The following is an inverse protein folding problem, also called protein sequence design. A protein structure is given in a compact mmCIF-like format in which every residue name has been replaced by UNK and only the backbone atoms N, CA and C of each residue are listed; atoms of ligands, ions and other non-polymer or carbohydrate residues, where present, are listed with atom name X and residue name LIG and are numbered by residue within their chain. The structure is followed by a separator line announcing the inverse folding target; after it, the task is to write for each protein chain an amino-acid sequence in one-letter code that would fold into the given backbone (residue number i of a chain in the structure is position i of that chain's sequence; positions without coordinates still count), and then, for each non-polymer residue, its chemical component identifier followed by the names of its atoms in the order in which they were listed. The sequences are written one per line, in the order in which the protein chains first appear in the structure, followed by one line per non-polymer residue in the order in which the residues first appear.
data_IF_825132239828
#
_entry.id   IF_825132239828
#
_cell.length_a   1.000
_cell.length_b   1.000
_cell.length_c   1.000
_cell.angle_alpha   90.00
_cell.angle_beta   90.00
_cell.angle_gamma   90.00
#
_symmetry.space_group_name_H-M   'P 1'
#
loop_
_entity.id
_entity.type
_entity.pdbx_description
1 polymer ?
#
# COMPACT_ATOMS: atom_id res chain seq x y z
N UNK A 1 -9.62 23.66 33.01
CA UNK A 1 -9.61 22.32 31.66
C UNK A 1 -9.92 21.37 32.74
N UNK A 2 -10.55 20.74 32.74
CA UNK A 2 -11.01 19.46 33.72
C UNK A 2 -10.15 18.30 32.84
N UNK A 3 -9.30 17.99 33.90
CA UNK A 3 -8.48 16.68 32.89
C UNK A 3 -8.89 15.32 32.98
N UNK A 4 -9.40 14.85 32.33
CA UNK A 4 -10.36 13.31 32.47
C UNK A 4 -9.40 12.20 33.29
N UNK A 5 -9.48 11.58 34.25
CA UNK A 5 -8.74 10.94 34.73
C UNK A 5 -9.42 9.35 34.87
N UNK A 6 -8.58 8.05 34.47
CA UNK A 6 -8.90 7.00 34.27
C UNK A 6 -7.96 6.38 34.98
N UNK A 7 -8.36 5.20 35.51
CA UNK A 7 -8.13 4.34 36.26
C UNK A 7 -6.91 3.29 35.55
N UNK A 8 -5.47 2.98 35.83
CA UNK A 8 -5.14 1.72 35.24
C UNK A 8 -5.17 0.58 35.11
N UNK A 9 -5.82 -0.14 34.05
CA UNK A 9 -6.10 -1.64 34.12
C UNK A 9 -5.30 -2.81 34.54
N UNK A 10 -3.94 -2.53 35.09
CA UNK A 10 -3.15 -3.44 35.43
C UNK A 10 -2.71 -3.15 37.00
N UNK A 11 -2.81 -1.86 37.11
CA UNK A 11 -2.75 -1.56 39.13
C UNK A 11 -3.97 -0.79 39.48
N UNK A 12 -4.43 -0.20 38.81
CA UNK A 12 -5.66 0.56 39.34
C UNK A 12 -5.45 2.05 39.90
N UNK A 13 -4.08 2.45 39.69
CA UNK A 13 -3.30 3.85 39.32
C UNK A 13 -4.11 4.84 38.73
N UNK A 14 -4.89 6.02 39.40
CA UNK A 14 -5.43 7.07 38.66
C UNK A 14 -3.84 7.27 37.95
N UNK A 15 -4.25 7.52 36.71
CA UNK A 15 -3.62 8.68 35.35
C UNK A 15 -4.66 9.87 34.66
N UNK A 16 -3.99 10.74 34.43
CA UNK A 16 -4.37 11.43 33.48
C UNK A 16 -4.68 11.40 31.93
N UNK A 17 -5.67 11.52 31.13
CA UNK A 17 -5.69 11.07 30.31
C UNK A 17 -4.45 11.59 28.90
N UNK A 18 -4.11 10.84 28.55
CA UNK A 18 -2.57 11.60 27.23
C UNK A 18 -0.97 11.02 27.81
N UNK A 19 -1.08 10.35 29.17
CA UNK A 19 -0.09 9.71 29.43
C UNK A 19 0.26 8.51 28.84
N UNK A 20 1.75 8.08 27.96
CA UNK A 20 2.30 7.29 27.53
C UNK A 20 2.25 5.73 28.37
N UNK A 21 2.43 6.21 29.19
CA UNK A 21 2.76 5.28 30.58
C UNK A 21 2.09 5.14 31.73
N UNK A 22 1.71 4.47 32.50
CA UNK A 22 1.40 4.33 33.90
C UNK A 22 2.40 4.69 34.68
N UNK A 23 2.00 6.10 35.55
CA UNK A 23 3.06 6.30 36.56
C UNK A 23 3.44 5.15 37.61
N UNK A 24 2.68 4.47 37.61
CA UNK A 24 3.06 3.15 39.26
C UNK A 24 3.80 2.40 38.15
N UNK A 25 3.04 1.64 37.46
CA UNK A 25 3.14 0.27 37.07
C UNK A 25 4.18 0.11 35.85
N UNK A 26 4.46 1.39 35.13
CA UNK A 26 4.77 1.16 34.13
C UNK A 26 3.89 0.99 32.52
N UNK A 27 3.40 0.09 32.76
CA UNK A 27 2.42 -0.05 31.58
C UNK A 27 2.01 1.18 30.67
N UNK A 28 2.17 0.62 29.57
CA UNK A 28 1.71 1.75 28.24
C UNK A 28 0.16 2.02 28.06
N UNK A 29 -0.21 2.82 28.54
CA UNK A 29 -1.06 3.84 28.15
C UNK A 29 -1.59 3.99 27.13
N UNK A 30 -0.52 4.12 26.26
CA UNK A 30 -0.82 4.50 24.58
C UNK A 30 -0.95 6.36 24.33
N UNK A 31 -0.56 7.24 25.27
CA UNK A 31 -0.58 8.30 24.18
C UNK A 31 0.69 8.48 23.52
N UNK A 32 0.17 9.06 22.34
CA UNK A 32 -0.56 10.14 21.83
C UNK A 32 -0.54 10.20 20.46
N UNK A 33 -1.74 10.73 19.77
CA UNK A 33 -1.51 11.11 18.12
C UNK A 33 -3.54 11.46 18.36
N UNK A 34 -3.96 12.15 17.88
CA UNK A 34 -5.17 12.88 17.63
C UNK A 34 -6.45 11.82 17.34
N UNK A 35 -7.57 12.30 17.98
CA UNK A 35 -8.14 11.02 18.18
C UNK A 35 -9.05 10.87 16.52
N UNK A 36 -9.16 9.85 16.14
CA UNK A 36 -10.70 9.09 15.31
C UNK A 36 -11.58 7.95 16.35
N UNK A 37 -12.46 8.28 16.70
CA UNK A 37 -13.46 7.24 17.58
C UNK A 37 -12.65 6.17 17.30
N UNK A 38 -12.58 5.51 18.29
CA UNK A 38 -12.50 4.30 18.65
C UNK A 38 -14.15 3.59 18.35
N UNK A 39 -14.26 2.45 17.63
CA UNK A 39 -15.62 1.41 17.18
C UNK A 39 -15.55 0.51 18.21
N UNK A 40 -15.53 0.21 19.34
CA UNK A 40 -15.46 -0.62 20.14
C UNK A 40 -15.78 -2.01 19.80
N UNK A 41 -16.50 -1.89 18.93
CA UNK A 41 -17.42 -3.63 18.41
C UNK A 41 -17.38 -3.83 17.47
N UNK A 42 -16.06 -3.70 16.73
CA UNK A 42 -15.50 -4.42 15.66
C UNK A 42 -15.38 -6.00 15.88
N UNK A 43 -16.02 -6.80 15.20
CA UNK A 43 -15.27 -8.36 15.38
C UNK A 43 -14.53 -8.68 14.53
N UNK A 44 -13.88 -9.84 14.31
CA UNK A 44 -13.34 -10.94 13.59
C UNK A 44 -13.49 -12.29 13.60
N UNK A 45 -13.20 -12.87 12.89
CA UNK A 45 -13.04 -14.83 13.02
C UNK A 45 -11.54 -15.32 13.49
N UNK A 46 -10.94 -15.47 14.77
CA UNK A 46 -9.90 -15.93 15.39
C UNK A 46 -9.40 -17.13 13.65
N UNK A 47 -8.02 -16.60 13.46
CA UNK A 47 -7.72 -17.31 12.17
C UNK A 47 -7.10 -19.42 12.88
N UNK A 48 -7.37 -19.30 13.89
CA UNK A 48 -7.21 -20.72 14.22
C UNK A 48 -8.21 -21.71 14.39
N UNK A 49 -9.40 -21.04 15.64
CA UNK A 49 -10.49 -21.60 15.60
C UNK A 49 -11.68 -21.42 15.00
N UNK A 50 -11.55 -20.13 14.26
CA UNK A 50 -12.87 -19.66 13.87
C UNK A 50 -13.66 -18.58 14.76
N UNK A 51 -14.19 -19.06 15.89
CA UNK A 51 -14.66 -18.40 16.88
C UNK A 51 -14.57 -16.58 16.83
N UNK A 52 -15.42 -16.21 16.89
CA UNK A 52 -15.37 -14.57 16.73
C UNK A 52 -14.82 -13.59 18.53
N UNK A 53 -14.00 -12.51 17.50
CA UNK A 53 -12.97 -11.81 18.76
C UNK A 53 -13.33 -10.59 18.49
N UNK A 54 -13.56 -10.14 19.64
CA UNK A 54 -13.27 -8.28 19.24
C UNK A 54 -12.09 -7.84 19.24
N UNK A 55 -11.63 -6.67 18.12
CA UNK A 55 -10.44 -6.14 18.23
C UNK A 55 -9.84 -5.69 18.96
N UNK A 56 -8.64 -5.87 19.59
CA UNK A 56 -7.61 -5.27 20.05
C UNK A 56 -7.24 -6.80 21.64
N UNK A 57 -8.15 -7.32 21.31
CA UNK A 57 -7.94 -9.01 22.37
C UNK A 57 -6.54 -9.46 22.27
N UNK A 58 -5.60 -9.94 23.57
CA UNK A 58 -4.28 -10.18 22.86
C UNK A 58 -4.79 -11.60 22.22
N UNK A 59 -5.26 -12.22 22.34
CA UNK A 59 -5.50 -14.01 22.51
C UNK A 59 -7.18 -14.59 22.52
N UNK A 60 -7.56 -15.12 21.81
CA UNK A 60 -8.48 -15.60 21.45
C UNK A 60 -8.73 -16.78 22.53
N UNK A 61 -9.94 -16.19 23.57
CA UNK A 61 -10.62 -17.25 24.86
C UNK A 61 -11.08 -17.97 24.63
N UNK A 62 -11.44 -18.65 23.25
CA UNK A 62 -12.05 -19.65 22.94
C UNK A 62 -10.70 -21.14 23.03
N UNK A 63 -9.27 -20.57 21.83
CA UNK A 63 -8.29 -21.51 21.56
C UNK A 63 -7.32 -21.07 21.89
N UNK A 64 -7.06 -19.94 23.09
CA UNK A 64 -5.71 -19.36 23.20
C UNK A 64 -4.60 -18.84 22.15
N UNK A 65 -4.85 -18.66 21.11
CA UNK A 65 -3.94 -18.64 19.77
C UNK A 65 -3.54 -17.08 20.64
N UNK A 66 -2.70 -16.42 20.30
CA UNK A 66 -2.10 -15.13 20.61
C UNK A 66 -2.79 -14.25 18.93
N UNK A 67 -3.34 -13.38 19.45
CA UNK A 67 -3.98 -12.35 18.22
C UNK A 67 -2.57 -10.96 17.71
N UNK A 68 -2.35 -11.20 16.73
CA UNK A 68 -1.42 -10.31 16.42
C UNK A 68 -2.65 -9.48 15.50
N UNK A 69 -3.05 -7.89 16.10
CA UNK A 69 -3.89 -6.79 15.22
C UNK A 69 -3.32 -5.89 14.10
N UNK A 70 -4.04 -6.02 13.22
CA UNK A 70 -3.35 -4.81 12.56
C UNK A 70 -3.51 -3.55 13.16
N UNK A 71 -2.12 -2.61 13.14
CA UNK A 71 -2.52 -1.31 14.27
C UNK A 71 -2.78 -0.10 12.95
N UNK A 72 -3.54 0.51 13.67
CA UNK A 72 -4.21 1.27 12.75
C UNK A 72 -3.78 2.14 11.84
N UNK A 73 -2.20 2.64 11.66
CA UNK A 73 -1.44 3.17 10.56
C UNK A 73 -1.30 1.88 9.45
N UNK A 74 -1.80 0.35 9.06
CA UNK A 74 -1.86 -0.60 8.52
C UNK A 74 -3.51 -0.61 7.91
N UNK A 75 -4.39 -0.10 8.53
CA UNK A 75 -5.69 0.06 8.39
C UNK A 75 -6.13 1.00 7.41
N UNK A 76 -5.43 1.95 6.97
CA UNK A 76 -5.53 3.51 5.90
C UNK A 76 -4.42 3.41 5.14
N UNK A 77 -4.15 2.62 4.61
CA UNK A 77 -3.41 2.33 3.10
C UNK A 77 -4.42 2.50 1.69
N UNK A 78 -4.80 3.51 1.34
CA UNK A 78 -5.35 3.42 0.54
C UNK A 78 -4.65 2.54 -0.77
N UNK A 79 -3.35 2.44 -0.78
CA UNK A 79 -2.93 1.81 -1.94
C UNK A 79 -2.61 0.54 -1.27
N UNK A 80 -3.23 -0.82 -2.22
CA UNK A 80 -3.10 -2.14 -1.78
C UNK A 80 -1.88 -2.87 -1.79
N UNK A 81 -1.44 -3.48 -0.40
CA UNK A 81 0.21 -4.13 -0.65
C UNK A 81 0.57 -4.51 -1.61
N UNK A 82 -0.06 -5.50 -2.61
CA UNK A 82 0.31 -5.96 -3.80
C UNK A 82 0.78 -5.00 -4.97
N UNK A 83 0.34 -3.69 -4.89
CA UNK A 83 0.75 -2.40 -5.51
C UNK A 83 1.84 -2.24 -4.89
N UNK A 84 1.81 -1.67 -3.66
CA UNK A 84 2.91 -0.83 -2.83
C UNK A 84 4.29 -1.76 -2.76
N UNK A 85 4.28 -3.04 -3.04
CA UNK A 85 5.42 -3.88 -2.88
C UNK A 85 6.25 -3.59 -4.37
N UNK A 86 5.17 -3.21 -5.60
CA UNK A 86 6.10 -3.64 -6.96
C UNK A 86 6.23 -1.72 -7.20
N UNK A 87 5.68 -0.81 -6.59
CA UNK A 87 6.73 0.33 -6.33
C UNK A 87 7.75 0.81 -6.06
N UNK A 88 8.32 2.09 -6.48
CA UNK A 88 9.84 2.16 -6.35
C UNK A 88 10.51 2.29 -4.70
N UNK A 89 11.63 1.84 -4.52
CA UNK A 89 11.63 2.58 -3.34
C UNK A 89 11.30 4.34 -2.70
N UNK A 90 11.69 5.04 -3.25
CA UNK A 90 11.14 6.40 -3.22
C UNK A 90 9.82 6.79 -2.75
N UNK A 91 9.21 5.58 -4.02
CA UNK A 91 7.82 6.09 -3.83
C UNK A 91 7.17 5.68 -2.58
N UNK A 92 7.62 4.39 -2.62
CA UNK A 92 6.79 3.96 -1.32
C UNK A 92 7.64 4.48 0.07
N UNK A 93 8.79 5.13 0.15
CA UNK A 93 9.58 5.93 1.55
C UNK A 93 8.32 7.55 1.45
N UNK A 94 7.95 8.02 0.08
CA UNK A 94 7.26 9.61 -0.03
C UNK A 94 5.65 9.00 0.01
N UNK A 95 5.11 7.92 -0.12
CA UNK A 95 3.65 7.89 -0.04
C UNK A 95 3.48 7.11 1.82
N UNK A 96 4.40 7.06 2.18
CA UNK A 96 4.47 6.34 3.77
C UNK A 96 4.26 8.04 4.86
N UNK A 97 4.91 8.90 3.72
CA UNK A 97 5.12 10.46 4.70
C UNK A 97 3.64 11.06 4.37
N UNK A 98 3.02 10.89 3.41
CA UNK A 98 1.61 11.37 3.03
C UNK A 98 0.39 11.58 3.62
N UNK A 99 -0.35 12.48 3.50
CA UNK A 99 -1.92 12.01 3.97
C UNK A 99 -2.84 11.12 3.24
N UNK A 100 -3.33 10.40 3.85
CA UNK A 100 -4.27 9.37 3.33
C UNK A 100 -4.76 9.73 2.11
N UNK A 101 -5.68 10.77 2.14
CA UNK A 101 -6.09 11.53 0.86
C UNK A 101 -4.94 11.35 -0.52
N UNK A 102 -3.63 11.80 -0.01
CA UNK A 102 -2.48 12.06 -1.31
C UNK A 102 -2.32 10.61 -1.48
N UNK A 103 -2.52 9.94 -0.72
CA UNK A 103 -1.99 8.39 -1.22
C UNK A 103 -3.32 8.12 -2.29
N UNK A 104 -4.51 7.91 -1.48
CA UNK A 104 -5.47 8.09 -2.31
C UNK A 104 -5.67 8.46 -4.13
N UNK A 105 -5.59 9.74 -4.53
CA UNK A 105 -5.16 10.68 -5.65
C UNK A 105 -4.17 9.72 -6.14
N UNK A 106 -2.79 9.18 -5.72
CA UNK A 106 -2.04 8.72 -6.32
C UNK A 106 -2.36 7.69 -6.32
N UNK A 107 -3.55 6.46 -6.23
CA UNK A 107 -3.16 5.50 -6.53
C UNK A 107 -4.44 5.52 -7.42
N UNK A 108 -5.57 6.48 -7.13
CA UNK A 108 -6.42 6.45 -8.59
C UNK A 108 -5.54 6.66 -9.82
N UNK A 109 -4.83 7.61 -9.79
CA UNK A 109 -4.34 8.62 -11.37
C UNK A 109 -3.01 7.04 -11.56
N UNK A 110 -2.62 6.72 -10.53
CA UNK A 110 -1.58 5.40 -11.26
C UNK A 110 -2.50 4.28 -11.37
N UNK A 111 -3.80 3.89 -10.87
CA UNK A 111 -4.53 3.09 -11.59
C UNK A 111 -4.96 3.31 -12.95
N UNK A 112 -5.04 4.92 -13.45
CA UNK A 112 -5.52 4.87 -14.70
C UNK A 112 -4.74 5.09 -15.36
N UNK A 113 -3.21 5.86 -15.35
CA UNK A 113 -2.09 5.69 -15.92
C UNK A 113 -1.59 3.84 -16.18
N UNK A 114 -1.33 3.33 -15.41
CA UNK A 114 -0.84 2.00 -15.49
C UNK A 114 -1.03 1.45 -16.52
N UNK A 115 -0.05 0.34 -17.05
CA UNK A 115 -0.21 -0.23 -18.42
C UNK A 115 -0.44 -1.91 -18.16
N UNK A 116 -0.98 -2.35 -18.50
CA UNK A 116 -1.40 -4.12 -18.14
C UNK A 116 -0.31 -5.27 -18.77
N UNK A 117 0.27 -6.09 -18.52
CA UNK A 117 1.60 -6.81 -19.12
C UNK A 117 0.64 -7.89 -19.65
N UNK A 118 -0.83 -8.56 -19.39
CA UNK A 118 -1.89 -9.03 -20.19
C UNK A 118 -1.51 -8.30 -21.68
N UNK A 119 -2.28 -6.57 -21.66
CA UNK A 119 -2.63 -6.23 -22.67
C UNK A 119 -1.37 -5.76 -23.74
N UNK A 120 -0.12 -6.20 -23.17
CA UNK A 120 1.18 -5.81 -23.90
C UNK A 120 1.28 -6.70 -24.50
N UNK A 121 1.04 -7.79 -24.04
CA UNK A 121 0.78 -9.71 -24.91
C UNK A 121 0.08 -9.84 -26.35
N UNK A 122 -1.52 -9.09 -25.93
CA UNK A 122 -2.16 -8.58 -26.84
C UNK A 122 -1.88 -7.79 -27.90
N UNK A 123 -1.27 -6.69 -27.52
CA UNK A 123 -0.63 -6.03 -28.46
C UNK A 123 0.69 -6.24 -29.26
N UNK A 124 1.62 -7.53 -28.76
CA UNK A 124 2.70 -7.94 -29.31
C UNK A 124 2.28 -9.24 -30.67
N UNK A 125 1.03 -10.30 -29.93
CA UNK A 125 0.35 -11.21 -30.66
C UNK A 125 -0.12 -10.43 -32.12
N UNK A 126 -1.13 -9.61 -31.91
CA UNK A 126 -2.18 -9.18 -32.60
C UNK A 126 -1.15 -8.89 -34.71
N UNK A 127 -0.55 -7.25 -33.57
CA UNK A 127 0.28 -6.88 -34.69
C UNK A 127 2.33 -6.12 -34.52
N UNK A 128 2.56 -6.99 -33.18
CA UNK A 128 3.81 -6.80 -32.64
C UNK A 128 3.78 -4.97 -32.18
N UNK A 129 2.30 -4.59 -32.08
CA UNK A 129 2.34 -3.43 -31.32
C UNK A 129 3.06 -2.79 -29.84
N UNK A 130 3.64 -4.02 -28.96
CA UNK A 130 3.95 -3.56 -27.80
C UNK A 130 4.62 -2.89 -27.51
N UNK A 131 5.26 -2.00 -28.13
CA UNK A 131 6.60 -0.56 -27.90
C UNK A 131 5.55 0.72 -28.39
N UNK A 132 4.74 0.28 -28.93
CA UNK A 132 3.63 1.77 -29.25
C UNK A 132 2.80 1.43 -27.69
N UNK A 133 2.51 0.51 -27.05
CA UNK A 133 1.68 0.52 -26.31
C UNK A 133 1.91 1.27 -24.90
N UNK A 134 3.54 1.07 -24.72
CA UNK A 134 4.03 1.93 -23.70
C UNK A 134 5.05 3.35 -24.42
N UNK A 135 5.03 3.32 -25.44
CA UNK A 135 4.99 4.72 -25.72
C UNK A 135 5.97 4.86 -26.15
N UNK A 136 7.43 3.87 -26.45
CA UNK A 136 8.69 3.69 -27.10
C UNK A 136 8.51 3.46 -28.56
N UNK A 137 8.15 4.65 -29.31
CA UNK A 137 7.78 4.61 -30.40
C UNK A 137 9.24 4.48 -31.21
N UNK A 138 11.08 4.67 -31.18
CA UNK A 138 11.77 4.45 -31.53
C UNK A 138 12.29 2.78 -31.94
N UNK A 139 11.86 1.93 -30.29
CA UNK A 139 11.89 0.67 -30.59
C UNK A 139 11.07 0.32 -31.60
N UNK A 140 9.84 0.61 -31.44
CA UNK A 140 8.82 0.18 -32.59
C UNK A 140 9.10 0.00 -33.99
N UNK A 141 9.75 1.43 -34.14
CA UNK A 141 10.14 0.96 -35.73
C UNK A 141 11.69 0.49 -35.54
N UNK A 142 12.47 0.66 -34.59
CA UNK A 142 13.32 -0.37 -34.81
C UNK A 142 12.96 -1.56 -35.28
N UNK A 143 12.13 -2.52 -34.69
CA UNK A 143 11.31 -3.67 -34.33
C UNK A 143 10.82 -3.62 -36.09
N UNK A 144 10.28 -3.04 -36.62
CA UNK A 144 9.69 -3.28 -37.87
C UNK A 144 10.78 -2.80 -38.93
N UNK A 145 12.07 -1.98 -38.60
CA UNK A 145 13.21 -2.46 -39.37
C UNK A 145 14.09 -3.38 -39.65
N UNK A 146 13.81 -3.98 -38.51
CA UNK A 146 14.44 -5.14 -38.59
C UNK A 146 13.79 -6.55 -38.86
N UNK A 147 12.32 -6.46 -39.24
CA UNK A 147 11.36 -7.20 -40.32
C UNK A 147 11.09 -7.70 -39.20
N UNK A 148 10.18 -7.45 -38.12
CA UNK A 148 10.05 -7.92 -37.04
C UNK A 148 11.34 -8.98 -36.28
N UNK A 149 11.82 -8.82 -36.34
CA UNK A 149 13.15 -9.41 -36.05
C UNK A 149 12.59 -10.81 -36.19
N UNK A 150 12.79 -11.62 -37.12
CA UNK A 150 12.92 -12.67 -37.89
C UNK A 150 12.35 -14.08 -36.61
N UNK A 151 10.96 -13.79 -36.28
CA UNK A 151 10.96 -15.15 -35.45
C UNK A 151 11.87 -15.43 -34.07
N UNK A 152 13.14 -15.19 -33.99
CA UNK A 152 13.93 -15.13 -32.56
C UNK A 152 13.51 -14.10 -31.82
N UNK A 153 13.50 -12.31 -32.43
CA UNK A 153 13.12 -11.36 -31.44
C UNK A 153 11.38 -11.58 -31.08
N UNK A 154 10.26 -12.14 -31.02
CA UNK A 154 9.53 -12.67 -30.77
C UNK A 154 9.86 -13.17 -30.01
N UNK A 155 10.37 -14.37 -30.02
CA UNK A 155 10.69 -15.24 -28.75
C UNK A 155 11.31 -14.40 -27.58
N UNK A 156 12.23 -14.02 -27.77
CA UNK A 156 12.64 -12.55 -26.97
C UNK A 156 11.56 -11.49 -26.20
N UNK A 157 11.09 -11.15 -26.92
CA UNK A 157 10.13 -10.63 -26.35
C UNK A 157 8.68 -10.91 -25.49
N UNK A 158 8.98 -12.28 -25.81
CA UNK A 158 8.16 -13.13 -24.54
C UNK A 158 8.46 -12.66 -23.32
N UNK A 159 9.66 -12.85 -23.08
CA UNK A 159 10.44 -12.63 -21.73
C UNK A 159 10.67 -10.94 -21.80
N UNK A 160 10.87 -10.31 -22.24
CA UNK A 160 10.71 -8.81 -22.39
C UNK A 160 9.62 -8.01 -21.89
N UNK A 161 8.55 -8.42 -22.49
CA UNK A 161 7.45 -7.73 -22.04
C UNK A 161 7.03 -7.37 -20.54
N UNK A 162 7.09 -8.25 -19.94
CA UNK A 162 6.94 -7.92 -18.69
C UNK A 162 7.79 -7.10 -17.81
N UNK A 163 9.01 -7.21 -17.87
CA UNK A 163 10.19 -5.98 -18.10
C UNK A 163 10.06 -4.36 -18.09
N UNK A 164 9.50 -4.46 -19.48
CA UNK A 164 9.36 -3.49 -20.24
C UNK A 164 7.97 -2.49 -19.61
N UNK A 165 7.32 -3.34 -19.44
CA UNK A 165 5.64 -2.77 -18.65
C UNK A 165 5.67 -2.44 -16.97
N UNK A 166 6.76 -3.56 -16.54
CA UNK A 166 7.04 -3.15 -15.31
C UNK A 166 7.86 -1.61 -15.00
N UNK A 167 8.46 -1.48 -16.09
CA UNK A 167 9.75 -0.25 -15.57
C UNK A 167 8.98 0.72 -16.02
N UNK A 168 7.97 0.95 -17.24
CA UNK A 168 7.42 1.53 -17.69
C UNK A 168 6.09 2.06 -16.49
N UNK A 169 5.57 1.23 -15.73
CA UNK A 169 4.81 1.47 -14.47
C UNK A 169 5.77 2.05 -13.89
N UNK A 170 6.76 2.04 -13.28
CA UNK A 170 7.84 2.56 -12.51
C UNK A 170 8.07 3.90 -12.78
N UNK A 171 8.13 4.33 -13.73
CA UNK A 171 8.33 5.49 -14.02
C UNK A 171 7.36 6.39 -13.96
N UNK A 172 6.20 6.14 -14.70
CA UNK A 172 4.68 6.59 -14.17
C UNK A 172 4.25 6.98 -12.91
N UNK A 173 4.79 5.49 -11.60
CA UNK A 173 4.81 5.86 -10.13
C UNK A 173 5.82 7.38 -9.58
N UNK A 174 6.85 7.40 -10.41
CA UNK A 174 7.40 8.35 -10.03
C UNK A 174 7.11 9.90 -10.70
N UNK A 175 6.11 9.51 -11.69
CA UNK A 175 5.98 11.15 -11.98
C UNK A 175 4.93 11.47 -11.02
N UNK A 176 3.93 10.60 -10.79
CA UNK A 176 2.49 10.93 -10.28
C UNK A 176 2.81 12.02 -8.87
N UNK A 177 3.86 10.73 -8.04
CA UNK A 177 4.15 10.76 -6.88
C UNK A 177 4.86 12.52 -6.90
N UNK A 178 5.91 13.12 -7.78
CA UNK A 178 6.39 14.41 -8.02
C UNK A 178 4.59 15.72 -8.29
N UNK A 179 4.35 15.01 -9.23
CA UNK A 179 2.58 15.83 -9.47
C UNK A 179 2.24 15.91 -7.89
N UNK A 180 1.96 15.00 -7.43
CA UNK A 180 1.03 15.07 -6.20
C UNK A 180 1.48 15.76 -5.06
N UNK A 181 3.31 15.95 -5.12
CA UNK A 181 3.82 16.87 -4.54
C UNK A 181 3.74 18.47 -4.93
N UNK A 182 3.94 18.34 -6.22
CA UNK A 182 3.71 19.93 -7.01
C UNK A 182 2.61 20.96 -6.52
N UNK A 183 1.41 19.58 -6.83
CA UNK A 183 0.20 20.44 -6.16
C UNK A 183 0.08 20.29 -4.55
N UNK A 184 0.64 20.17 -4.02
CA UNK A 184 0.58 20.19 -2.14
C UNK A 184 1.62 21.77 -1.65
N UNK A 185 2.83 22.16 -2.55
CA UNK A 185 3.29 23.15 -1.94
C UNK A 185 2.70 24.26 -3.30
N UNK A 186 1.98 24.71 -3.98
CA UNK A 186 0.98 25.33 -4.26
C UNK A 186 -0.02 25.72 -3.39
#
# INVERSE_FOLDING_TARGET
MQQQIFNCPRCGQQNVAGHQFCSNCGMGLGGGGQQQAYNPQQWYSCPTCGQPVMFGVASCESCGTQLNWPTRKQQISYVPPNIFDKLPGMVRSSLSQMSPEKQADFFQEYKRRRKSVATGYLAWLFVGWHYLYIGKLGWQIAFWLSFGGLIIWWIIDVFRIPSLIRNYNQDIAIDIVRDVKIVSLA
#
